data_IF_746871440440
#
_entry.id   IF_746871440440
#
_cell.length_a   1.000
_cell.length_b   1.000
_cell.length_c   1.000
_cell.angle_alpha   90.00
_cell.angle_beta   90.00
_cell.angle_gamma   90.00
#
_symmetry.space_group_name_H-M   'P 1'
#
loop_
_entity.id
_entity.type
_entity.pdbx_description
1 polymer ?
#
# COMPACT_ATOMS: atom_id res chain seq x y z
N UNK A 1 -14.07 21.28 56.06
CA UNK A 1 -14.35 21.64 55.04
C UNK A 1 -13.78 20.56 53.83
N UNK A 2 -14.53 19.53 53.64
CA UNK A 2 -14.21 18.91 52.76
C UNK A 2 -14.63 18.60 51.48
N UNK A 3 -13.94 19.17 50.13
CA UNK A 3 -14.81 19.39 49.37
C UNK A 3 -15.06 17.92 47.98
N UNK A 4 -15.99 17.06 48.11
CA UNK A 4 -16.22 16.06 47.34
C UNK A 4 -16.51 16.61 46.02
N UNK A 5 -16.14 16.61 44.75
CA UNK A 5 -16.06 17.17 43.94
C UNK A 5 -17.01 15.52 42.99
N UNK A 6 -18.47 15.17 42.65
CA UNK A 6 -19.04 14.51 41.94
C UNK A 6 -18.72 14.42 40.87
N UNK A 7 -18.18 13.31 40.28
CA UNK A 7 -18.25 12.89 38.81
C UNK A 7 -19.30 11.75 38.50
N UNK A 8 -19.94 12.61 37.66
CA UNK A 8 -21.13 12.45 36.81
C UNK A 8 -20.33 11.21 35.56
N UNK A 9 -21.59 10.01 35.57
CA UNK A 9 -21.12 9.42 34.12
C UNK A 9 -21.65 10.07 32.96
N UNK A 10 -21.06 9.96 31.80
CA UNK A 10 -21.06 10.39 30.78
C UNK A 10 -21.35 8.93 30.04
N UNK A 11 -22.82 8.92 29.87
CA UNK A 11 -23.24 7.35 28.95
C UNK A 11 -23.06 7.93 27.84
N UNK A 12 -22.27 6.72 27.10
CA UNK A 12 -21.72 6.36 25.71
C UNK A 12 -22.98 5.63 25.21
N UNK A 13 -23.73 6.42 24.34
CA UNK A 13 -24.41 5.90 23.49
C UNK A 13 -24.07 5.70 22.62
N UNK A 14 -23.97 4.51 21.65
CA UNK A 14 -24.32 3.95 20.03
C UNK A 14 -22.96 4.52 19.45
N UNK A 15 -22.42 3.31 19.34
CA UNK A 15 -21.07 3.09 18.48
C UNK A 15 -21.57 2.24 17.18
N UNK A 16 -23.21 1.70 16.89
CA UNK A 16 -23.03 1.01 16.15
C UNK A 16 -23.52 1.36 14.86
N UNK A 17 -23.57 2.67 14.86
CA UNK A 17 -23.59 3.53 13.59
C UNK A 17 -22.64 3.36 12.67
N UNK A 18 -21.80 3.60 12.19
CA UNK A 18 -20.43 3.36 11.74
C UNK A 18 -20.03 2.43 10.66
N UNK A 19 -20.81 1.81 10.47
CA UNK A 19 -20.51 0.91 9.29
C UNK A 19 -21.49 0.94 7.82
N UNK A 20 -22.29 2.35 7.66
CA UNK A 20 -22.42 2.08 6.69
C UNK A 20 -22.44 3.42 5.83
N UNK A 21 -20.72 4.09 6.21
CA UNK A 21 -20.97 5.30 5.10
C UNK A 21 -19.26 5.77 4.26
N UNK A 22 -18.90 4.15 4.06
CA UNK A 22 -17.70 3.86 2.78
C UNK A 22 -18.17 3.75 2.10
N UNK A 23 -18.51 4.34 1.41
CA UNK A 23 -19.25 4.23 -0.36
C UNK A 23 -18.45 5.39 -0.69
N UNK A 24 -17.48 5.31 -0.49
CA UNK A 24 -16.79 6.57 -0.94
C UNK A 24 -15.73 6.10 -1.97
N UNK A 25 -16.30 6.62 -3.39
CA UNK A 25 -15.40 6.71 -4.59
C UNK A 25 -14.83 5.43 -5.49
N UNK A 26 -15.55 4.79 -6.14
CA UNK A 26 -14.98 4.40 -6.76
C UNK A 26 -14.20 3.07 -7.24
N UNK A 27 -13.87 2.61 -6.31
CA UNK A 27 -12.78 1.47 -6.31
C UNK A 27 -13.62 0.31 -7.08
N UNK A 28 -12.94 0.11 -8.20
CA UNK A 28 -13.47 -1.09 -8.65
C UNK A 28 -12.90 -2.31 -8.18
N UNK A 29 -14.11 -3.41 -7.75
CA UNK A 29 -14.03 -4.47 -7.00
C UNK A 29 -12.80 -4.92 -7.91
N UNK A 30 -11.40 -5.30 -6.60
CA UNK A 30 -10.29 -6.02 -7.17
C UNK A 30 -10.83 -7.39 -7.50
N UNK A 31 -10.50 -7.72 -8.84
CA UNK A 31 -10.69 -9.00 -9.33
C UNK A 31 -9.51 -10.09 -8.53
N UNK A 32 -9.49 -10.68 -7.74
CA UNK A 32 -8.36 -11.99 -7.93
C UNK A 32 -8.03 -12.74 -9.10
N UNK A 33 -7.32 -13.09 -9.59
CA UNK A 33 -6.90 -14.20 -10.30
C UNK A 33 -6.99 -15.55 -10.21
N UNK A 34 -8.01 -16.04 -10.17
CA UNK A 34 -8.14 -17.26 -10.25
C UNK A 34 -7.58 -18.32 -10.59
N UNK A 35 -7.64 -17.98 -12.49
CA UNK A 35 -7.28 -19.06 -13.05
C UNK A 35 -6.42 -18.50 -14.13
N UNK A 36 -5.36 -18.45 -13.50
CA UNK A 36 -4.08 -17.72 -13.99
C UNK A 36 -3.83 -17.93 -15.56
N UNK A 37 -4.13 -18.92 -16.51
CA UNK A 37 -3.46 -19.31 -17.45
C UNK A 37 -4.40 -18.90 -18.48
N UNK A 38 -5.88 -17.99 -17.97
CA UNK A 38 -7.16 -17.51 -18.70
C UNK A 38 -6.56 -16.08 -18.78
N UNK A 39 -5.89 -15.32 -18.06
CA UNK A 39 -5.45 -14.04 -17.80
C UNK A 39 -5.18 -13.44 -18.78
N UNK A 40 -4.98 -12.34 -19.78
CA UNK A 40 -4.97 -12.04 -21.13
C UNK A 40 -3.08 -11.69 -20.85
N UNK A 41 -2.80 -11.52 -19.65
CA UNK A 41 -1.23 -10.94 -19.27
C UNK A 41 -0.71 -11.42 -18.48
N UNK A 42 0.48 -12.56 -19.37
CA UNK A 42 1.44 -13.91 -18.78
C UNK A 42 2.16 -13.18 -18.06
N UNK A 43 2.93 -13.37 -17.06
CA UNK A 43 4.43 -13.48 -16.29
C UNK A 43 5.18 -12.70 -17.64
N UNK A 44 6.06 -13.77 -18.23
CA UNK A 44 6.46 -13.73 -19.08
C UNK A 44 6.40 -12.23 -19.60
N UNK A 45 5.04 -12.02 -20.20
CA UNK A 45 5.37 -10.90 -21.46
C UNK A 45 5.23 -9.53 -20.80
N UNK A 46 5.50 -9.42 -19.09
CA UNK A 46 6.02 -8.27 -17.78
C UNK A 46 7.77 -8.58 -18.27
N UNK A 47 8.43 -7.54 -19.15
CA UNK A 47 9.86 -7.92 -18.78
C UNK A 47 10.71 -7.17 -17.69
N UNK A 48 10.93 -8.08 -17.33
CA UNK A 48 11.87 -8.09 -15.51
C UNK A 48 13.50 -8.12 -16.01
N UNK A 49 14.52 -7.31 -16.55
CA UNK A 49 16.08 -7.71 -17.01
C UNK A 49 16.72 -7.01 -16.16
N UNK A 50 17.86 -7.12 -16.32
CA UNK A 50 19.27 -6.21 -16.17
C UNK A 50 19.09 -5.12 -16.10
N UNK A 51 19.27 -4.38 -14.72
CA UNK A 51 19.07 -2.93 -14.74
C UNK A 51 17.52 -2.28 -14.95
N UNK A 52 16.43 -3.52 -14.69
CA UNK A 52 15.21 -3.12 -14.21
C UNK A 52 14.79 -3.77 -12.39
N UNK A 53 14.82 -2.57 -11.54
CA UNK A 53 14.82 -2.84 -10.46
C UNK A 53 13.71 -2.68 -9.61
N UNK A 54 12.65 -1.90 -10.47
CA UNK A 54 11.06 -1.41 -9.67
C UNK A 54 10.68 -1.24 -11.02
N UNK A 55 8.93 -1.42 -10.42
CA UNK A 55 8.04 -0.75 -11.58
C UNK A 55 7.47 1.00 -11.09
N UNK A 56 8.70 1.81 -11.87
CA UNK A 56 8.36 3.08 -11.38
C UNK A 56 6.96 3.52 -11.53
N UNK A 57 6.48 4.13 -10.77
CA UNK A 57 4.79 5.03 -11.27
C UNK A 57 3.92 4.06 -11.15
N UNK A 58 4.26 2.48 -10.63
CA UNK A 58 2.96 1.65 -10.83
C UNK A 58 2.08 1.64 -9.44
N UNK A 59 2.72 1.89 -8.19
CA UNK A 59 2.16 1.98 -7.05
C UNK A 59 2.18 3.28 -5.61
N UNK A 60 3.13 4.28 -6.53
CA UNK A 60 3.63 5.86 -5.90
C UNK A 60 4.24 5.64 -4.13
N UNK A 61 4.40 4.45 -4.65
CA UNK A 61 5.57 4.17 -3.64
C UNK A 61 6.78 3.08 -4.25
N UNK A 62 8.09 3.44 -4.16
CA UNK A 62 8.93 2.80 -4.39
C UNK A 62 9.47 1.53 -3.75
N UNK A 63 9.26 1.29 -2.53
CA UNK A 63 9.31 0.01 -1.62
C UNK A 63 7.93 -0.97 -2.08
N UNK A 64 6.71 -0.56 -2.65
CA UNK A 64 5.96 -1.11 -3.33
C UNK A 64 6.18 -1.76 -4.52
N UNK A 65 6.77 -0.33 -5.05
CA UNK A 65 7.07 -0.98 -6.75
C UNK A 65 7.94 -2.20 -6.63
N UNK A 66 9.43 -1.74 -5.70
CA UNK A 66 10.63 -3.04 -5.70
C UNK A 66 9.54 -4.55 -5.13
N UNK A 67 9.16 -4.23 -4.45
CA UNK A 67 8.25 -5.85 -3.82
C UNK A 67 7.74 -6.55 -5.01
N UNK A 68 6.67 -5.41 -6.03
CA UNK A 68 5.87 -5.69 -7.20
C UNK A 68 7.27 -6.48 -7.89
N UNK A 69 8.01 -6.11 -7.97
CA UNK A 69 9.39 -6.55 -9.36
C UNK A 69 9.55 -8.36 -8.62
N UNK A 70 9.27 -8.22 -6.93
CA UNK A 70 10.08 -9.89 -6.62
C UNK A 70 8.69 -10.39 -7.12
N UNK A 71 7.60 -10.24 -6.60
CA UNK A 71 6.54 -11.07 -6.73
C UNK A 71 6.38 -11.65 -8.32
N UNK A 72 6.51 -10.41 -9.53
CA UNK A 72 6.47 -11.13 -10.44
C UNK A 72 7.57 -11.87 -11.29
N UNK A 73 8.85 -11.54 -10.79
CA UNK A 73 9.93 -12.71 -10.82
C UNK A 73 9.61 -14.13 -9.88
N UNK A 74 8.79 -13.99 -9.31
CA UNK A 74 8.22 -15.65 -8.41
C UNK A 74 7.41 -16.17 -9.79
N UNK A 75 6.23 -14.86 -10.02
CA UNK A 75 5.44 -15.99 -10.47
C UNK A 75 6.19 -16.03 -12.38
N UNK A 76 7.14 -15.69 -12.99
CA UNK A 76 7.80 -16.32 -13.98
C UNK A 76 8.41 -17.17 -13.49
N UNK A 77 9.26 -17.42 -12.60
CA UNK A 77 9.70 -18.91 -11.64
C UNK A 77 8.81 -19.77 -11.63
N UNK A 78 7.69 -19.70 -11.33
CA UNK A 78 6.24 -20.35 -11.02
C UNK A 78 5.60 -21.11 -12.45
N UNK A 79 5.65 -20.37 -13.53
CA UNK A 79 5.50 -20.25 -14.66
C UNK A 79 4.05 -19.77 -15.11
N UNK A 80 3.53 -18.79 -14.09
CA UNK A 80 1.86 -18.27 -14.03
C UNK A 80 1.50 -17.81 -12.99
N UNK A 81 0.51 -16.92 -13.25
CA UNK A 81 0.05 -15.97 -11.93
C UNK A 81 -0.18 -17.03 -10.73
N UNK A 82 0.23 -18.17 -10.39
CA UNK A 82 0.10 -19.40 -9.30
C UNK A 82 0.09 -18.51 -8.16
N UNK A 83 -1.11 -18.73 -7.48
CA UNK A 83 -0.92 -18.65 -5.65
C UNK A 83 0.24 -18.95 -5.17
N UNK A 84 1.29 -17.98 -3.97
CA UNK A 84 2.36 -18.77 -3.62
C UNK A 84 2.25 -18.73 -2.44
N UNK A 85 3.00 -18.91 -1.20
CA UNK A 85 3.20 -19.03 0.19
C UNK A 85 4.12 -18.03 0.53
N UNK A 86 3.77 -17.45 1.55
CA UNK A 86 5.11 -16.46 1.95
C UNK A 86 6.29 -17.23 2.21
N UNK A 87 6.92 -18.68 1.98
CA UNK A 87 7.92 -18.59 1.98
C UNK A 87 8.45 -19.14 0.86
N UNK A 88 8.03 -19.14 -0.35
CA UNK A 88 8.16 -19.05 -1.63
C UNK A 88 8.47 -17.40 -2.15
N UNK A 89 8.62 -16.43 -1.73
CA UNK A 89 8.80 -15.01 -2.20
C UNK A 89 9.82 -14.98 -1.11
N UNK A 90 9.62 -15.41 0.07
CA UNK A 90 11.05 -15.06 0.86
C UNK A 90 12.42 -15.83 0.09
N UNK A 91 12.39 -16.95 -0.21
CA UNK A 91 13.55 -17.68 -0.83
C UNK A 91 14.03 -16.85 -2.42
N UNK A 92 12.83 -16.01 -2.85
CA UNK A 92 12.97 -15.03 -4.11
C UNK A 92 14.16 -13.72 -3.78
N UNK A 93 13.44 -12.88 -2.21
CA UNK A 93 13.86 -12.08 -1.73
C UNK A 93 15.80 -12.35 -0.72
N UNK A 94 15.66 -13.80 -0.85
CA UNK A 94 17.19 -13.65 0.06
C UNK A 94 18.11 -14.52 -1.17
N UNK A 95 17.63 -14.75 -1.96
CA UNK A 95 18.40 -14.89 -3.79
C UNK A 95 18.83 -13.72 -4.27
N UNK A 96 18.18 -12.83 -3.87
CA UNK A 96 18.26 -11.49 -4.50
C UNK A 96 18.85 -10.63 -3.55
N UNK A 97 19.47 -10.98 -1.93
CA UNK A 97 20.67 -10.57 -0.87
C UNK A 97 19.62 -9.89 0.00
N UNK A 98 17.95 -9.99 0.08
CA UNK A 98 17.52 -9.27 1.06
C UNK A 98 17.10 -10.18 2.77
N UNK A 99 17.38 -9.37 3.60
CA UNK A 99 17.07 -10.22 4.68
C UNK A 99 15.64 -9.54 5.33
N UNK A 100 14.88 -10.47 4.95
CA UNK A 100 13.35 -10.59 5.30
C UNK A 100 12.77 -9.89 4.46
N UNK A 101 11.48 -9.67 4.46
CA UNK A 101 10.33 -9.46 3.92
C UNK A 101 9.44 -8.14 4.35
N UNK A 102 9.53 -7.39 3.40
CA UNK A 102 8.63 -5.69 3.30
C UNK A 102 7.42 -5.63 2.59
N UNK A 103 6.96 -6.46 2.25
CA UNK A 103 5.61 -6.23 1.12
C UNK A 103 4.46 -5.77 1.64
N UNK A 104 4.18 -5.18 3.07
CA UNK A 104 3.08 -5.23 3.49
C UNK A 104 1.81 -4.28 2.42
N UNK A 105 2.53 -3.71 1.87
CA UNK A 105 1.35 -2.17 1.49
C UNK A 105 1.01 -2.79 -0.15
N UNK A 106 1.51 -4.37 -0.57
CA UNK A 106 1.18 -5.24 -1.41
C UNK A 106 -0.13 -5.72 -0.90
N UNK A 107 -0.61 -6.18 0.67
CA UNK A 107 -1.17 -7.11 1.15
C UNK A 107 -2.42 -6.14 1.89
N UNK A 108 -1.93 -5.30 2.69
CA UNK A 108 -2.66 -4.55 3.36
C UNK A 108 -2.80 -3.20 3.11
N UNK A 109 -3.74 -1.98 3.04
CA UNK A 109 -3.90 -0.50 3.16
C UNK A 109 -3.56 -0.39 4.31
N UNK A 110 -2.37 1.10 3.93
CA UNK A 110 -1.72 1.79 5.46
C UNK A 110 -2.45 2.87 5.23
N UNK A 111 -2.82 3.31 6.29
CA UNK A 111 -3.56 4.83 6.58
C UNK A 111 -2.75 5.56 6.90
N UNK A 112 -2.35 6.71 5.89
CA UNK A 112 -1.19 7.44 5.48
C UNK A 112 -2.07 8.97 5.74
N UNK A 113 -1.12 10.02 5.78
CA UNK A 113 -1.97 11.58 6.07
C UNK A 113 -2.32 11.82 4.73
N UNK A 114 -3.33 12.36 4.70
CA UNK A 114 -3.88 13.21 3.36
C UNK A 114 -2.86 13.93 2.37
N UNK A 115 -2.43 14.92 3.69
CA UNK A 115 -1.69 15.99 3.40
C UNK A 115 -0.40 16.31 4.10
N UNK A 116 0.64 15.06 3.86
CA UNK A 116 1.84 14.98 4.96
C UNK A 116 2.51 16.35 4.74
N UNK A 117 2.76 17.09 3.72
CA UNK A 117 3.54 17.98 3.87
C UNK A 117 3.26 19.40 4.68
N UNK A 118 1.68 19.21 4.34
CA UNK A 118 0.95 20.44 4.75
C UNK A 118 1.19 20.24 6.56
N UNK A 119 0.73 18.99 7.27
CA UNK A 119 0.76 18.54 8.36
C UNK A 119 1.57 18.76 9.01
N UNK A 120 2.76 18.21 8.57
CA UNK A 120 4.38 18.51 9.10
C UNK A 120 4.52 20.02 9.11
N UNK A 121 4.25 20.81 7.96
CA UNK A 121 4.54 22.25 8.38
C UNK A 121 4.06 23.19 9.38
N UNK A 122 2.43 22.32 9.72
CA UNK A 122 1.70 22.89 10.86
C UNK A 122 2.01 22.37 11.83
N UNK A 123 2.57 21.26 12.22
CA UNK A 123 3.30 20.63 13.48
C UNK A 123 4.62 21.29 13.81
N UNK A 124 5.58 21.54 12.65
CA UNK A 124 6.58 22.13 12.97
C UNK A 124 6.53 23.80 13.39
N UNK A 125 5.33 24.85 13.05
CA UNK A 125 4.98 25.85 12.91
C UNK A 125 4.46 25.79 14.47
N UNK A 126 3.44 25.08 15.34
CA UNK A 126 3.39 24.86 16.14
C UNK A 126 4.10 24.41 17.10
N UNK A 127 4.85 23.84 17.28
CA UNK A 127 6.08 23.24 18.20
C UNK A 127 7.05 24.57 18.18
N UNK A 128 7.58 25.69 16.84
CA UNK A 128 8.14 26.77 17.19
C UNK A 128 7.27 27.70 18.10
N UNK A 129 5.87 27.53 18.06
CA UNK A 129 5.35 28.33 19.02
C UNK A 129 5.23 28.16 20.55
N UNK A 130 5.50 26.63 20.14
CA UNK A 130 5.46 26.36 21.89
C UNK A 130 6.74 25.81 22.69
N UNK A 131 7.42 27.55 22.89
CA UNK A 131 8.89 27.24 23.29
C UNK A 131 9.10 26.19 24.56
N UNK A 132 9.89 25.59 24.61
CA UNK A 132 10.56 25.04 25.70
C UNK A 132 9.75 23.52 25.65
N UNK A 133 8.58 22.69 24.59
CA UNK A 133 8.05 21.61 24.84
C UNK A 133 8.94 21.01 24.23
N UNK A 134 9.24 19.40 23.76
CA UNK A 134 9.55 18.51 23.05
C UNK A 134 8.77 18.49 21.99
N UNK A 135 8.93 17.86 20.67
CA UNK A 135 8.52 17.57 19.55
C UNK A 135 7.70 17.04 19.62
N UNK A 136 7.80 15.69 20.81
CA UNK A 136 6.83 14.89 21.03
C UNK A 136 5.06 15.05 21.81
N UNK A 137 5.99 15.55 22.48
CA UNK A 137 4.64 16.90 23.02
C UNK A 137 4.04 17.85 22.21
N UNK A 138 4.53 19.07 22.11
CA UNK A 138 4.17 19.45 20.74
C UNK A 138 3.43 18.74 19.51
N UNK A 139 3.73 17.64 18.97
CA UNK A 139 2.72 16.62 18.74
C UNK A 139 1.64 16.38 18.82
N UNK A 140 2.16 15.97 20.07
CA UNK A 140 0.47 15.57 20.72
C UNK A 140 -0.35 16.77 21.17
N UNK A 141 0.18 18.02 21.54
CA UNK A 141 -0.48 19.37 21.51
C UNK A 141 -1.42 19.74 20.10
N UNK A 142 -0.77 19.28 19.44
CA UNK A 142 -1.22 19.69 18.00
C UNK A 142 -2.64 19.03 17.68
N UNK A 143 -2.72 17.74 17.64
CA UNK A 143 -3.19 16.54 17.40
C UNK A 143 -4.26 16.91 18.42
N UNK A 144 -4.05 17.57 19.47
CA UNK A 144 -5.91 17.88 20.33
C UNK A 144 -5.98 18.85 20.11
N UNK A 145 -5.44 19.59 19.48
CA UNK A 145 -6.10 21.23 19.32
C UNK A 145 -6.85 21.29 18.06
N UNK A 146 -6.27 20.63 16.88
CA UNK A 146 -6.43 20.82 15.56
C UNK A 146 -7.77 19.29 15.11
N UNK A 147 -7.58 18.31 16.44
CA UNK A 147 -8.18 17.20 15.71
C UNK A 147 -7.32 15.67 15.56
N UNK A 148 -8.11 15.19 14.89
CA UNK A 148 -7.00 13.72 14.38
C UNK A 148 -6.89 14.18 12.73
N UNK A 149 -5.30 14.46 12.23
CA UNK A 149 -4.95 14.62 10.73
C UNK A 149 -6.22 13.44 10.24
N UNK A 150 -6.58 14.16 9.02
CA UNK A 150 -7.05 13.50 7.72
C UNK A 150 -6.00 11.95 7.50
N UNK A 151 -6.11 11.06 7.61
CA UNK A 151 -5.51 9.70 6.74
C UNK A 151 -6.35 9.18 5.76
N UNK A 152 -5.44 9.00 4.46
CA UNK A 152 -6.64 8.30 3.26
C UNK A 152 -5.87 6.53 3.59
N UNK A 153 -5.99 5.89 3.18
CA UNK A 153 -5.73 4.23 2.90
C UNK A 153 -5.34 4.73 1.84
N UNK A 154 -4.11 4.40 1.34
CA UNK A 154 -2.80 3.99 0.50
C UNK A 154 -2.26 2.88 0.94
N UNK A 155 -2.22 2.17 -0.29
CA UNK A 155 -1.65 0.84 -0.42
C UNK A 155 -2.49 -0.32 -0.42
N UNK A 156 -1.93 -1.74 -0.72
CA UNK A 156 -3.39 -2.85 -0.24
C UNK A 156 -4.16 -3.35 -1.24
N UNK A 157 -4.03 -4.34 -0.81
CA UNK A 157 -5.46 -5.52 -1.80
C UNK A 157 -4.89 -5.61 -3.60
N UNK A 158 -3.45 -5.34 -4.19
CA UNK A 158 -3.05 -5.57 -5.08
C UNK A 158 -2.98 -7.12 -4.42
N UNK A 159 -2.53 -7.73 -3.49
CA UNK A 159 -2.48 -8.82 -3.39
C UNK A 159 -3.35 -9.41 -2.50
N UNK A 160 -4.46 -10.08 -2.39
CA UNK A 160 -5.34 -10.74 -1.32
C UNK A 160 -4.68 -12.26 -0.74
N UNK A 161 -4.65 -12.21 0.47
CA UNK A 161 -4.18 -13.62 1.27
C UNK A 161 -6.18 -14.79 1.18
N UNK A 162 -5.77 -15.76 0.37
CA UNK A 162 -6.70 -16.60 -0.11
C UNK A 162 -6.92 -17.02 1.33
N UNK A 163 -8.52 -18.54 1.13
CA UNK A 163 -8.31 -18.72 2.22
C UNK A 163 -8.08 -20.37 2.54
N UNK A 164 -6.95 -20.89 1.59
CA UNK A 164 -6.16 -21.81 1.09
C UNK A 164 -4.62 -21.18 1.70
N UNK A 165 -4.57 -19.78 3.18
CA UNK A 165 -3.05 -19.45 3.24
C UNK A 165 -2.13 -19.29 2.17
N UNK A 166 -2.24 -18.64 0.80
CA UNK A 166 -1.67 -18.22 0.01
C UNK A 166 -2.01 -16.78 -0.56
N UNK A 167 -0.84 -16.31 -1.12
CA UNK A 167 -0.84 -15.13 -1.98
C UNK A 167 -1.53 -15.28 -3.35
N UNK A 168 -2.28 -14.22 -3.56
CA UNK A 168 -3.20 -14.16 -4.55
C UNK A 168 -2.97 -12.60 -5.59
N UNK A 169 -2.82 -12.44 -6.82
CA UNK A 169 -2.23 -11.30 -7.28
C UNK A 169 -3.95 -10.97 -7.88
N UNK A 170 -4.07 -9.65 -8.05
CA UNK A 170 -5.14 -9.45 -8.68
C UNK A 170 -5.23 -8.54 -10.17
N UNK A 171 -5.98 -8.49 -10.86
CA UNK A 171 -5.64 -7.92 -11.90
C UNK A 171 -5.86 -6.33 -12.02
N UNK A 172 -5.46 -5.55 -11.42
CA UNK A 172 -4.82 -4.38 -11.14
C UNK A 172 -3.21 -4.66 -10.75
N UNK A 173 -3.26 -5.28 -9.97
CA UNK A 173 -1.65 -5.63 -9.86
C UNK A 173 -0.67 -5.81 -11.02
N UNK A 174 -1.32 -6.96 -11.48
CA UNK A 174 -0.60 -7.35 -13.15
C UNK A 174 -1.26 -5.97 -14.27
N UNK A 175 -1.82 -5.10 -14.03
CA UNK A 175 -2.18 -4.16 -15.53
C UNK A 175 -1.36 -3.30 -15.07
N UNK A 176 -1.04 -2.67 -13.56
CA UNK A 176 -0.04 -1.70 -13.49
C UNK A 176 1.57 -2.24 -13.83
N UNK A 177 1.76 -3.39 -13.14
CA UNK A 177 3.25 -3.70 -13.42
C UNK A 177 3.45 -4.06 -15.05
N UNK A 178 2.55 -4.26 -16.10
CA UNK A 178 2.45 -4.46 -17.17
C UNK A 178 3.08 -3.20 -17.59
N UNK A 179 2.04 -2.47 -17.79
CA UNK A 179 2.20 -1.17 -18.02
C UNK A 179 3.29 -0.25 -17.73
N UNK A 180 3.92 -0.47 -16.40
CA UNK A 180 5.33 -0.13 -16.59
C UNK A 180 6.52 -0.19 -16.16
N UNK A 181 5.88 -1.78 -17.14
CA UNK A 181 7.08 -2.79 -17.60
C UNK A 181 7.70 -1.71 -19.16
N UNK A 182 9.12 -2.40 -19.45
CA UNK A 182 9.41 -1.26 -20.31
C UNK A 182 9.48 -1.78 -21.61
N UNK A 183 8.71 -3.17 -21.84
CA UNK A 183 8.36 -3.94 -22.93
C UNK A 183 7.39 -3.04 -23.88
N UNK A 184 6.68 -2.23 -23.02
CA UNK A 184 5.90 -1.08 -23.54
C UNK A 184 6.34 -0.02 -24.87
N UNK A 185 7.40 0.92 -23.97
CA UNK A 185 8.61 1.50 -24.96
C UNK A 185 8.77 1.14 -25.66
N UNK A 186 8.99 0.16 -26.34
CA UNK A 186 10.29 -0.13 -27.41
C UNK A 186 8.84 -0.20 -28.35
N UNK A 187 7.28 -1.06 -28.32
CA UNK A 187 6.45 -0.98 -28.70
C UNK A 187 5.84 0.35 -29.61
N UNK A 188 5.53 1.29 -28.43
CA UNK A 188 5.71 2.75 -28.86
C UNK A 188 6.11 3.30 -30.20
N UNK A 189 7.65 3.34 -29.57
CA UNK A 189 8.43 3.80 -30.72
C UNK A 189 8.74 3.75 -31.99
N UNK A 190 8.36 2.02 -32.53
CA UNK A 190 8.34 1.09 -33.81
C UNK A 190 6.79 2.18 -34.20
N UNK A 191 5.81 2.12 -33.86
CA UNK A 191 4.62 2.22 -34.17
C UNK A 191 4.36 4.34 -34.82
N UNK A 192 5.63 4.51 -34.17
CA UNK A 192 5.53 6.49 -34.10
C UNK A 192 6.74 6.39 -35.54
N UNK A 193 7.39 5.22 -35.76
CA UNK A 193 8.52 5.26 -36.88
C UNK A 193 7.76 4.67 -38.01
N UNK A 194 6.65 4.57 -38.13
CA UNK A 194 5.82 3.83 -39.18
C UNK A 194 4.90 4.38 -40.01
#
# INVERSE_FOLDING_TARGET
MECYNTIVPAKFENVTSIKKQITKKGLMPKHIIIDGSKFPIQPKDIHIGKGFEHFSDAFDNMETEASAYYVVRLCQKLGGWIPFTLEQIEEVYREAGHKGFTFNRLVESEAVLAHPAEVFGQIAEHASLCRNMNPVMASLSYAMSHGKAETVDKGGGWIVMGTDNKYHVTDDFVTRCFKSSPARRNMQAVEVSS
#
